data_IF_177784209623
#
_entry.id   IF_177784209623
#
_cell.length_a   1.000
_cell.length_b   1.000
_cell.length_c   1.000
_cell.angle_alpha   90.00
_cell.angle_beta   90.00
_cell.angle_gamma   90.00
#
_symmetry.space_group_name_H-M   'P 1'
#
loop_
_entity.id
_entity.type
_entity.pdbx_description
1 polymer ?
#
# COMPACT_ATOMS: atom_id res chain seq x y z
N UNK A 1 1.76 18.90 8.02
CA UNK A 1 2.70 18.29 9.20
C UNK A 1 1.84 16.60 8.73
N UNK A 2 3.13 15.89 8.72
CA UNK A 2 3.19 14.41 8.28
C UNK A 2 2.60 13.55 9.21
N UNK A 3 2.00 12.82 8.90
CA UNK A 3 1.20 11.85 9.73
C UNK A 3 1.54 10.59 9.24
N UNK A 4 0.94 9.53 9.59
CA UNK A 4 1.27 8.37 9.84
C UNK A 4 0.07 6.82 10.14
N UNK A 5 -0.08 5.65 8.77
CA UNK A 5 -1.16 4.85 9.14
C UNK A 5 -0.87 4.03 9.31
N UNK A 6 -1.66 2.98 10.07
CA UNK A 6 -1.06 1.79 10.09
C UNK A 6 -0.66 0.97 9.04
N UNK A 7 0.07 0.34 9.27
CA UNK A 7 0.35 -0.52 7.84
C UNK A 7 -0.56 -1.74 7.97
N UNK A 8 -1.25 -2.05 9.05
CA UNK A 8 -2.71 -2.98 8.77
C UNK A 8 -3.76 -2.77 8.17
N UNK A 9 -3.92 -1.04 7.95
CA UNK A 9 -4.91 -0.83 7.66
C UNK A 9 -4.88 -0.74 5.81
N UNK A 10 -3.86 -0.45 6.02
CA UNK A 10 -3.42 0.28 4.61
C UNK A 10 -3.15 -1.19 3.82
N UNK A 11 -2.61 -2.87 4.32
CA UNK A 11 -2.52 -4.04 3.90
C UNK A 11 -4.21 -3.97 3.49
N UNK A 12 -5.10 -4.20 4.94
CA UNK A 12 -6.99 -4.28 4.92
C UNK A 12 -7.01 -3.65 3.41
N UNK A 13 -7.43 -2.72 3.02
CA UNK A 13 -7.50 -1.77 2.07
C UNK A 13 -6.88 -1.98 0.71
N UNK A 14 -5.58 -2.68 0.68
CA UNK A 14 -4.97 -3.09 -0.88
C UNK A 14 -5.64 -4.61 -0.74
N UNK A 15 -5.84 -5.84 0.13
CA UNK A 15 -6.52 -6.67 -0.24
C UNK A 15 -7.78 -6.84 -0.14
N UNK A 16 -8.86 -5.68 0.40
CA UNK A 16 -10.22 -5.88 -0.20
C UNK A 16 -10.36 -5.55 -1.36
N UNK A 17 -9.34 -4.26 -1.99
CA UNK A 17 -9.27 -4.45 -3.70
C UNK A 17 -8.53 -5.20 -5.08
N UNK A 18 -8.14 -6.57 -4.02
CA UNK A 18 -7.69 -7.54 -4.72
C UNK A 18 -6.38 -7.82 -4.84
N UNK A 19 -5.46 -6.73 -4.28
CA UNK A 19 -4.15 -6.83 -3.98
C UNK A 19 -3.58 -7.73 -3.22
N UNK A 20 -2.38 -8.31 -3.24
CA UNK A 20 -1.57 -9.45 -2.27
C UNK A 20 -0.52 -8.35 -1.90
N UNK A 21 -0.16 -8.75 -1.00
CA UNK A 21 1.64 -8.84 -0.53
C UNK A 21 2.29 -9.93 -0.82
N UNK A 22 2.96 -9.48 -2.18
CA UNK A 22 4.23 -10.87 -2.70
C UNK A 22 5.44 -10.94 -1.82
N UNK A 23 5.74 -9.54 -1.33
CA UNK A 23 7.21 -10.31 -0.76
C UNK A 23 7.56 -8.82 0.04
N UNK A 24 8.58 -8.86 1.31
CA UNK A 24 9.05 -7.70 1.80
C UNK A 24 10.12 -8.12 1.17
N UNK A 25 10.54 -6.43 1.25
CA UNK A 25 12.04 -6.18 0.96
C UNK A 25 12.23 -4.59 1.55
N UNK A 26 12.75 -5.39 2.51
CA UNK A 26 12.89 -3.87 3.70
C UNK A 26 13.29 -2.55 3.36
N UNK A 27 13.29 -1.37 2.76
CA UNK A 27 12.08 -1.20 3.99
C UNK A 27 10.28 -1.25 3.23
N UNK A 28 10.22 -1.50 2.23
CA UNK A 28 9.34 -1.64 1.01
C UNK A 28 8.35 -3.14 1.33
N UNK A 29 7.59 -3.12 1.27
CA UNK A 29 6.35 -3.89 1.06
C UNK A 29 6.13 -3.85 -0.27
N UNK A 30 6.20 -5.15 -0.90
CA UNK A 30 5.56 -5.18 -2.42
C UNK A 30 4.38 -5.94 -2.68
N UNK A 31 3.39 -5.35 -3.00
CA UNK A 31 2.10 -5.57 -3.58
C UNK A 31 1.63 -5.55 -4.79
N UNK A 32 1.10 -6.96 -5.36
CA UNK A 32 1.09 -7.12 -6.79
C UNK A 32 -0.58 -7.39 -7.22
N UNK A 33 -0.84 -7.04 -8.04
CA UNK A 33 -2.54 -7.32 -8.63
C UNK A 33 -2.13 -7.83 -10.14
N UNK A 34 -3.59 -8.94 -10.50
CA UNK A 34 -3.16 -9.16 -11.68
C UNK A 34 -3.41 -7.86 -13.00
N UNK A 35 -2.54 -7.93 -14.27
CA UNK A 35 -3.09 -6.37 -15.14
C UNK A 35 -2.25 -5.51 -14.63
N UNK A 36 -2.21 -5.37 -13.33
CA UNK A 36 -1.30 -4.11 -12.35
C UNK A 36 0.13 -3.79 -12.22
N UNK A 37 0.81 -2.75 -12.24
CA UNK A 37 2.03 -2.55 -12.21
C UNK A 37 2.38 -2.58 -10.65
N UNK A 38 3.56 -3.16 -10.12
CA UNK A 38 3.72 -3.72 -8.52
C UNK A 38 3.67 -2.43 -7.99
N UNK A 39 2.80 -2.21 -6.70
CA UNK A 39 2.86 -0.75 -5.37
C UNK A 39 4.39 -1.00 -4.62
N UNK A 40 5.27 -0.16 -4.42
CA UNK A 40 5.91 -0.55 -3.23
C UNK A 40 5.42 0.65 -2.51
N UNK A 41 5.38 -0.13 -1.02
CA UNK A 41 5.01 0.54 -0.11
C UNK A 41 5.94 0.84 0.73
N UNK A 42 7.20 2.14 1.50
CA UNK A 42 7.71 1.56 2.59
C UNK A 42 7.39 1.78 3.93
N UNK A 43 7.54 0.97 5.00
CA UNK A 43 6.87 0.78 6.15
C UNK A 43 8.25 1.02 6.99
N UNK A 44 8.14 1.93 8.33
CA UNK A 44 8.56 2.11 9.60
C UNK A 44 8.02 1.91 10.59
N UNK A 45 8.58 1.22 11.42
CA UNK A 45 8.29 0.55 12.63
C UNK A 45 6.51 0.35 12.35
N UNK A 46 5.96 -0.03 11.62
CA UNK A 46 4.67 -0.68 11.51
C UNK A 46 3.69 0.26 10.58
N UNK A 47 4.20 1.81 10.59
CA UNK A 47 3.49 2.83 9.91
C UNK A 47 3.76 3.44 8.39
N UNK A 48 3.33 3.76 7.76
CA UNK A 48 3.07 4.16 6.71
C UNK A 48 3.10 5.69 6.33
N UNK A 49 3.55 6.12 5.39
CA UNK A 49 4.06 7.70 5.38
C UNK A 49 2.01 8.32 4.99
N UNK A 50 1.30 9.20 5.45
CA UNK A 50 0.17 9.81 4.51
C UNK A 50 0.17 10.11 3.34
N UNK A 51 1.03 10.24 2.74
CA UNK A 51 0.92 10.86 1.47
C UNK A 51 1.21 9.73 0.41
N UNK A 52 1.56 8.13 0.78
CA UNK A 52 1.98 7.16 0.23
C UNK A 52 0.40 6.36 0.69
N UNK A 53 -0.60 6.52 1.62
CA UNK A 53 -1.96 6.46 2.05
C UNK A 53 -2.85 6.90 0.71
N UNK A 54 -2.54 8.68 0.45
CA UNK A 54 -3.31 8.57 -0.20
C UNK A 54 -2.83 8.99 -2.05
N UNK A 55 -1.88 8.40 -2.59
CA UNK A 55 -1.37 8.09 -3.33
C UNK A 55 -2.05 6.43 -3.79
N UNK A 56 -2.15 5.60 -2.69
CA UNK A 56 -2.50 4.29 -2.85
C UNK A 56 -4.08 4.33 -3.19
N UNK A 57 -4.90 5.42 -2.40
CA UNK A 57 -6.58 5.71 -2.64
C UNK A 57 -6.57 5.80 -3.94
N UNK A 58 -5.97 6.87 -4.43
CA UNK A 58 -6.22 7.41 -5.67
C UNK A 58 -5.91 6.43 -6.75
N UNK A 59 -4.93 5.17 -6.84
CA UNK A 59 -4.66 4.11 -7.77
C UNK A 59 -5.95 3.45 -7.84
N UNK A 60 -6.42 3.13 -6.72
CA UNK A 60 -7.58 2.19 -6.43
C UNK A 60 -8.83 3.00 -6.46
N UNK A 61 -9.20 3.81 -6.42
CA UNK A 61 -10.27 4.96 -7.28
C UNK A 61 -9.84 4.81 -8.65
N UNK A 62 -9.13 4.72 -9.47
CA UNK A 62 -8.90 4.53 -10.75
C UNK A 62 -9.10 3.49 -11.59
N UNK A 63 -9.13 2.47 -10.61
CA UNK A 63 -9.16 0.95 -10.85
C UNK A 63 -10.58 0.53 -11.10
N UNK A 64 -12.04 1.15 -10.17
CA UNK A 64 -12.78 1.48 -10.72
C UNK A 64 -13.49 1.08 -11.62
#
# INVERSE_FOLDING_TARGET
MAGYADFEEVLDLLESHGWKLKKIWSPYRVFVKESQLPILIPVHNGKVDIEYVEKITKILEDQE
#
